data_IF_978674568293
#
_entry.id   IF_978674568293
#
_cell.length_a   1.000
_cell.length_b   1.000
_cell.length_c   1.000
_cell.angle_alpha   90.00
_cell.angle_beta   90.00
_cell.angle_gamma   90.00
#
_symmetry.space_group_name_H-M   'P 1'
#
loop_
_entity.id
_entity.type
_entity.pdbx_description
1 polymer ?
#
# COMPACT_ATOMS: atom_id res chain seq x y z
N UNK A 1 2.48 21.95 -15.49
CA UNK A 1 2.46 20.31 -14.70
C UNK A 1 1.07 20.65 -13.99
N UNK A 2 -0.17 19.77 -13.99
CA UNK A 2 -0.98 19.57 -13.09
C UNK A 2 -0.17 19.13 -11.82
N UNK A 3 0.32 18.18 -11.46
CA UNK A 3 1.50 17.95 -10.59
C UNK A 3 1.53 18.95 -9.70
N UNK A 4 1.62 18.92 -7.99
CA UNK A 4 2.37 19.84 -7.35
C UNK A 4 2.51 19.30 -6.01
N UNK A 5 3.59 20.43 -5.84
CA UNK A 5 4.09 19.63 -4.03
C UNK A 5 3.55 20.04 -2.88
N UNK A 6 2.80 19.06 -2.18
CA UNK A 6 2.39 19.57 -0.90
C UNK A 6 2.40 18.24 -0.07
N UNK A 7 3.29 18.38 0.82
CA UNK A 7 2.53 17.00 2.52
C UNK A 7 1.34 17.28 2.95
N UNK A 8 0.50 16.66 3.24
CA UNK A 8 -0.70 16.47 3.97
C UNK A 8 -0.71 17.75 5.45
N UNK A 9 -1.70 18.59 5.37
CA UNK A 9 -1.34 19.41 6.26
C UNK A 9 -0.49 20.68 6.15
N UNK A 10 0.43 20.40 5.24
CA UNK A 10 1.34 21.55 5.11
C UNK A 10 1.08 22.46 3.90
N UNK A 11 1.86 23.68 3.84
CA UNK A 11 1.44 24.81 3.09
C UNK A 11 1.92 24.36 1.59
N UNK A 12 1.23 24.88 0.51
CA UNK A 12 1.29 24.52 -0.56
C UNK A 12 2.59 24.86 -1.44
N UNK A 13 3.18 24.10 -1.89
CA UNK A 13 4.63 24.01 -2.37
C UNK A 13 5.96 23.26 -1.06
N UNK A 14 5.15 23.48 0.24
CA UNK A 14 6.34 22.59 1.05
C UNK A 14 5.65 21.12 0.96
N UNK A 15 6.58 20.03 0.87
CA UNK A 15 6.79 18.54 1.48
C UNK A 15 7.51 17.72 0.40
N UNK A 16 6.98 16.13 0.63
CA UNK A 16 8.49 14.92 -0.24
C UNK A 16 7.06 14.57 -1.07
N UNK A 17 5.97 15.34 -1.36
CA UNK A 17 5.01 14.28 -2.54
C UNK A 17 4.91 15.59 -3.06
N UNK A 18 4.69 14.31 -4.84
CA UNK A 18 3.84 15.19 -5.61
C UNK A 18 2.76 14.71 -5.57
N UNK A 19 1.64 15.37 -5.82
CA UNK A 19 0.46 14.99 -5.88
C UNK A 19 -0.21 15.34 -7.19
N UNK A 20 -0.74 14.58 -7.67
CA UNK A 20 -1.80 14.35 -9.16
C UNK A 20 -3.47 14.45 -8.35
N UNK A 21 -4.00 15.60 -8.51
CA UNK A 21 -5.25 15.80 -8.26
C UNK A 21 -6.56 15.76 -9.60
N UNK A 22 -7.22 14.66 -8.83
CA UNK A 22 -8.45 14.18 -9.90
C UNK A 22 -9.87 15.28 -9.38
N UNK A 23 -10.43 15.89 -10.28
CA UNK A 23 -12.09 15.88 -10.50
C UNK A 23 -12.68 14.67 -10.44
N UNK A 24 -13.95 15.03 -10.11
CA UNK A 24 -14.86 14.18 -9.83
C UNK A 24 -15.06 12.83 -11.12
N UNK A 25 -15.06 13.72 -12.38
CA UNK A 25 -15.30 12.86 -13.81
C UNK A 25 -13.69 12.22 -14.17
N UNK A 26 -13.01 12.73 -13.77
CA UNK A 26 -11.91 11.78 -14.07
C UNK A 26 -10.98 11.09 -13.06
N UNK A 27 -11.86 10.89 -11.50
CA UNK A 27 -11.83 9.99 -11.11
C UNK A 27 -12.78 8.58 -11.34
N UNK A 28 -14.19 8.99 -11.36
CA UNK A 28 -15.16 7.96 -12.16
C UNK A 28 -14.46 6.83 -13.24
N UNK A 29 -13.78 8.21 -13.90
CA UNK A 29 -13.46 6.99 -15.25
C UNK A 29 -12.19 6.34 -14.92
N UNK A 30 -11.20 6.85 -14.42
CA UNK A 30 -9.95 5.60 -13.53
C UNK A 30 -10.34 4.83 -13.12
N UNK A 31 -11.57 4.94 -12.18
CA UNK A 31 -11.83 3.79 -11.42
C UNK A 31 -12.64 2.72 -12.18
N UNK A 32 -13.80 3.32 -12.73
CA UNK A 32 -14.16 2.71 -13.97
C UNK A 32 -13.16 1.37 -14.61
N UNK A 33 -12.20 2.21 -15.32
CA UNK A 33 -11.49 1.20 -16.16
C UNK A 33 -10.29 0.55 -15.24
N UNK A 34 -10.11 0.96 -14.05
CA UNK A 34 -9.32 0.17 -13.08
C UNK A 34 -9.96 -1.16 -12.99
N UNK A 35 -11.76 -1.11 -12.21
CA UNK A 35 -12.38 -2.26 -12.18
C UNK A 35 -12.88 -2.95 -13.33
N UNK A 36 -12.56 -2.50 -14.82
CA UNK A 36 -12.31 -3.29 -16.15
C UNK A 36 -11.40 -3.94 -16.26
N UNK A 37 -10.25 -3.76 -15.81
CA UNK A 37 -8.77 -4.06 -16.52
C UNK A 37 -8.49 -5.39 -16.39
N UNK A 38 -7.98 -6.12 -17.00
CA UNK A 38 -7.09 -7.31 -16.84
C UNK A 38 -6.37 -7.43 -15.61
N UNK A 39 -6.04 -8.47 -14.73
CA UNK A 39 -5.72 -9.42 -13.85
C UNK A 39 -4.67 -10.67 -14.03
N UNK A 40 -3.38 -10.35 -13.53
CA UNK A 40 -2.90 -11.35 -13.35
C UNK A 40 -3.75 -12.62 -12.68
N UNK A 41 -4.26 -13.84 -13.53
CA UNK A 41 -4.88 -14.74 -12.65
C UNK A 41 -4.54 -15.30 -11.69
N UNK A 42 -4.42 -15.18 -10.17
CA UNK A 42 -4.17 -15.59 -9.09
C UNK A 42 -4.74 -16.87 -8.80
N UNK A 43 -4.77 -17.73 -8.01
CA UNK A 43 -5.28 -18.58 -7.44
C UNK A 43 -6.31 -18.42 -6.76
N UNK A 44 -8.20 -18.36 -6.62
CA UNK A 44 -8.50 -18.01 -5.05
C UNK A 44 -8.24 -18.56 -3.76
N UNK A 45 -7.01 -19.05 -3.48
CA UNK A 45 -6.35 -18.77 -2.47
C UNK A 45 -5.62 -17.61 -1.78
N UNK A 46 -5.55 -16.93 -3.05
CA UNK A 46 -4.87 -15.61 -2.60
C UNK A 46 -5.62 -13.77 -2.28
N UNK A 47 -6.85 -14.38 -1.95
CA UNK A 47 -8.10 -13.58 -1.75
C UNK A 47 -7.97 -13.09 -0.25
N UNK A 48 -8.26 -14.47 0.26
CA UNK A 48 -8.46 -14.64 1.85
C UNK A 48 -7.72 -13.88 3.15
N UNK A 49 -5.96 -14.46 2.49
CA UNK A 49 -5.29 -14.12 3.75
C UNK A 49 -3.76 -12.20 3.21
N UNK A 50 -4.12 -11.99 3.04
CA UNK A 50 -3.52 -10.21 2.75
C UNK A 50 -3.97 -9.66 3.88
N UNK A 51 -2.69 -9.09 4.12
CA UNK A 51 -2.73 -8.61 5.10
C UNK A 51 -3.56 -7.15 4.55
N UNK A 52 -4.22 -6.57 5.37
CA UNK A 52 -5.07 -5.14 4.71
C UNK A 52 -4.81 -4.03 4.26
N UNK A 53 -3.84 -3.77 4.70
CA UNK A 53 -2.46 -2.48 4.14
C UNK A 53 -1.82 -3.16 2.84
N UNK A 54 -1.85 -4.22 2.37
CA UNK A 54 -1.38 -4.41 1.11
C UNK A 54 -2.50 -5.21 0.16
N UNK A 55 -3.84 -5.05 0.88
CA UNK A 55 -4.50 -5.18 -0.62
C UNK A 55 -4.02 -4.36 -2.28
N UNK A 56 -4.47 -5.22 -3.20
CA UNK A 56 -4.10 -4.20 -4.64
C UNK A 56 -5.31 -3.52 -4.65
N UNK A 57 -4.83 -2.04 -5.29
CA UNK A 57 -5.73 -0.84 -5.36
C UNK A 57 -7.16 -1.26 -6.12
N UNK A 58 -7.32 -2.40 -7.18
CA UNK A 58 -8.46 -2.60 -7.60
C UNK A 58 -9.50 -3.47 -6.72
N UNK A 59 -8.78 -4.01 -5.55
CA UNK A 59 -9.58 -5.08 -4.96
C UNK A 59 -10.40 -3.94 -3.90
N UNK A 60 -9.41 -3.17 -3.43
CA UNK A 60 -10.38 -2.01 -2.29
C UNK A 60 -11.30 -1.08 -3.36
N UNK A 61 -10.68 -0.74 -4.51
CA UNK A 61 -12.54 -0.41 -5.12
C UNK A 61 -13.29 -0.64 -5.55
N UNK A 62 -13.25 -2.61 -5.25
CA UNK A 62 -14.12 -3.07 -5.42
C UNK A 62 -15.05 -3.55 -4.47
N UNK A 63 -14.66 -3.13 -3.38
CA UNK A 63 -15.04 -3.03 -1.95
C UNK A 63 -16.44 -1.51 -2.26
N UNK A 64 -16.26 -0.80 -2.47
CA UNK A 64 -17.13 0.24 -3.37
C UNK A 64 -16.62 1.43 -4.00
N UNK A 65 -17.10 2.33 -5.31
CA UNK A 65 -16.50 2.93 -6.10
C UNK A 65 -15.90 3.93 -5.53
N UNK A 66 -16.24 4.50 -4.06
CA UNK A 66 -15.14 5.59 -3.52
C UNK A 66 -14.26 5.28 -2.84
N UNK A 67 -13.91 3.78 -2.36
CA UNK A 67 -13.20 3.22 -1.26
C UNK A 67 -11.97 3.74 -1.13
N UNK A 68 -11.29 3.72 -2.47
CA UNK A 68 -9.65 4.16 -2.88
C UNK A 68 -9.72 5.71 -2.50
N UNK A 69 -10.81 6.34 -2.25
CA UNK A 69 -10.47 8.17 -1.53
C UNK A 69 -10.32 7.95 -0.24
N UNK A 70 -11.04 7.19 0.35
CA UNK A 70 -10.79 7.17 1.91
C UNK A 70 -9.21 6.46 2.23
N UNK A 71 -8.48 5.81 1.04
CA UNK A 71 -6.85 4.99 1.49
C UNK A 71 -6.17 5.56 0.51
N UNK A 72 -5.70 4.84 -0.60
CA UNK A 72 -4.64 5.21 -1.34
C UNK A 72 -4.89 7.19 -2.08
N UNK A 73 -5.81 7.68 -2.30
CA UNK A 73 -6.19 8.54 -3.44
C UNK A 73 -6.98 9.51 -2.29
N UNK A 74 -6.73 9.34 -1.01
CA UNK A 74 -7.31 10.45 -0.25
C UNK A 74 -7.00 12.06 -0.15
N UNK A 75 -7.87 12.79 -0.67
CA UNK A 75 -7.54 13.94 -0.69
C UNK A 75 -7.61 14.89 0.25
N UNK A 76 -7.65 14.62 1.76
CA UNK A 76 -7.98 15.32 2.44
C UNK A 76 -6.06 15.93 3.07
N UNK A 77 -6.35 17.32 3.66
CA UNK A 77 -5.09 18.30 3.84
C UNK A 77 -4.70 18.58 2.35
N UNK A 78 -4.93 18.24 1.63
CA UNK A 78 -4.40 19.00 0.12
C UNK A 78 -5.02 19.98 -0.40
N UNK A 79 -4.65 21.02 -1.20
CA UNK A 79 -5.42 21.91 -2.00
C UNK A 79 -4.94 21.85 -3.37
N UNK A 80 -5.85 22.32 -4.39
CA UNK A 80 -5.72 22.08 -5.73
C UNK A 80 -5.11 22.86 -6.21
N UNK A 81 -4.08 23.87 -6.49
CA UNK A 81 -3.92 25.30 -7.26
C UNK A 81 -4.26 25.46 -8.61
N UNK A 82 -4.93 25.27 -9.46
CA UNK A 82 -5.80 25.12 -10.33
C UNK A 82 -7.50 25.66 -9.94
N UNK A 83 -7.44 25.00 -8.81
CA UNK A 83 -8.99 25.84 -8.16
C UNK A 83 -9.50 26.36 -6.93
N UNK A 84 -7.93 26.31 -6.16
CA UNK A 84 -8.08 26.79 -4.34
C UNK A 84 -8.44 25.99 -3.94
N UNK A 85 -9.31 24.52 -4.11
CA UNK A 85 -10.23 24.01 -3.44
C UNK A 85 -9.33 22.26 -3.24
N UNK A 86 -9.97 21.66 -2.45
CA UNK A 86 -9.42 20.02 -2.17
C UNK A 86 -10.19 19.10 -3.49
N UNK A 87 -8.83 18.54 -3.70
CA UNK A 87 -9.20 17.98 -5.24
C UNK A 87 -10.38 16.66 -4.88
N UNK A 88 -11.22 15.81 -5.53
CA UNK A 88 -12.00 15.16 -5.11
C UNK A 88 -10.97 13.66 -4.96
N UNK A 89 -10.35 13.35 -5.57
CA UNK A 89 -8.79 12.86 -5.14
C UNK A 89 -7.81 12.93 -5.25
N UNK A 90 -6.86 12.40 -4.88
CA UNK A 90 -5.38 12.58 -5.19
C UNK A 90 -4.28 11.30 -5.22
N UNK A 91 -3.50 11.45 -6.64
CA UNK A 91 -2.49 10.08 -6.25
C UNK A 91 -1.59 10.75 -5.69
N UNK A 92 -0.69 10.19 -4.65
CA UNK A 92 0.60 10.78 -4.34
C UNK A 92 1.52 9.86 -4.54
N UNK A 93 2.74 10.89 -5.48
CA UNK A 93 3.68 10.51 -5.86
C UNK A 93 5.20 10.56 -4.88
N UNK A 94 5.87 9.82 -4.43
CA UNK A 94 6.86 9.79 -3.36
C UNK A 94 8.11 9.60 -4.45
N UNK A 95 9.18 10.70 -4.43
CA UNK A 95 10.59 10.60 -4.83
C UNK A 95 11.55 9.23 -4.62
N UNK A 96 11.81 8.24 -5.30
CA UNK A 96 12.67 7.43 -5.07
C UNK A 96 13.98 7.15 -5.34
N UNK A 97 14.80 8.98 -4.92
CA UNK A 97 15.84 9.58 -5.11
C UNK A 97 15.90 11.17 -4.88
N UNK A 98 17.10 11.53 -4.44
CA UNK A 98 17.28 12.67 -4.24
C UNK A 98 17.43 13.83 -5.51
N UNK A 99 17.51 13.14 -6.72
CA UNK A 99 17.64 13.68 -7.77
C UNK A 99 16.16 14.00 -8.42
N UNK A 100 14.82 13.64 -7.36
CA UNK A 100 13.64 13.13 -7.60
C UNK A 100 13.23 12.59 -9.58
N UNK A 101 14.23 12.23 -9.62
CA UNK A 101 14.44 11.26 -11.68
C UNK A 101 13.35 10.36 -11.67
N UNK A 102 13.06 9.71 -10.46
CA UNK A 102 11.63 8.52 -10.43
C UNK A 102 10.81 8.91 -9.52
N UNK A 103 9.62 8.10 -9.94
CA UNK A 103 8.65 8.58 -8.39
C UNK A 103 7.78 6.86 -8.32
N UNK A 104 7.38 6.51 -7.09
CA UNK A 104 6.62 5.37 -7.28
C UNK A 104 4.91 6.30 -6.90
N UNK A 105 3.95 5.40 -7.42
CA UNK A 105 2.54 5.87 -6.96
C UNK A 105 2.43 5.15 -5.35
N UNK A 106 2.08 5.74 -4.82
CA UNK A 106 2.26 5.52 -2.97
C UNK A 106 0.78 4.75 -3.19
N UNK A 107 0.39 3.86 -2.73
CA UNK A 107 -0.61 2.80 -2.08
C UNK A 107 -1.10 2.07 -3.48
N UNK A 108 -0.52 2.20 -4.53
CA UNK A 108 -0.67 1.50 -6.18
C UNK A 108 -0.16 -0.23 -6.02
N UNK A 109 -0.36 -1.13 -4.69
CA UNK A 109 0.05 -2.55 -5.34
C UNK A 109 -1.12 -2.45 -5.96
N UNK A 110 -0.92 -3.66 -6.95
CA UNK A 110 -1.79 -4.00 -7.69
C UNK A 110 -1.75 -5.32 -8.75
N UNK A 111 -2.63 -5.91 -8.86
CA UNK A 111 -2.75 -7.40 -9.58
C UNK A 111 -2.57 -7.10 -11.37
N UNK A 112 -2.92 -5.63 -11.62
CA UNK A 112 -3.35 -5.73 -12.73
C UNK A 112 -1.82 -6.62 -13.85
N UNK A 113 -2.27 -6.53 -15.38
CA UNK A 113 -1.31 -6.84 -16.01
C UNK A 113 -0.38 -5.68 -16.72
N UNK A 114 0.55 -5.70 -16.74
CA UNK A 114 1.96 -4.46 -16.82
C UNK A 114 1.43 -3.62 -18.32
N UNK A 115 0.22 -4.02 -19.54
CA UNK A 115 -0.02 -3.35 -19.69
C UNK A 115 -1.60 -2.73 -19.54
N UNK A 116 -1.91 -3.27 -18.94
CA UNK A 116 -3.06 -2.71 -18.03
C UNK A 116 -2.70 -1.33 -17.00
N UNK A 117 -1.55 -1.43 -16.57
CA UNK A 117 -1.14 -0.72 -15.38
C UNK A 117 -0.68 0.30 -16.59
N UNK A 118 0.18 0.30 -17.15
CA UNK A 118 0.08 1.10 -18.73
C UNK A 118 -0.66 1.96 -18.78
N UNK A 119 -1.96 1.25 -19.06
CA UNK A 119 -3.13 2.12 -19.72
C UNK A 119 -3.95 2.55 -18.93
N UNK A 120 -4.35 1.96 -17.85
CA UNK A 120 -5.02 2.15 -16.62
C UNK A 120 -4.42 3.68 -15.91
N UNK A 121 -3.21 3.38 -15.53
CA UNK A 121 -2.44 5.03 -14.67
C UNK A 121 -1.77 5.93 -15.43
N UNK A 122 -2.09 6.15 -16.89
CA UNK A 122 -1.79 6.96 -17.44
C UNK A 122 -2.87 7.80 -17.74
N UNK A 123 -4.44 7.22 -17.52
CA UNK A 123 -5.51 8.31 -17.36
C UNK A 123 -5.33 9.29 -16.08
N UNK A 124 -4.28 9.23 -14.80
CA UNK A 124 -4.20 9.98 -13.98
C UNK A 124 -3.76 11.04 -14.51
N UNK A 125 -4.51 12.30 -14.13
CA UNK A 125 -4.24 13.60 -14.60
C UNK A 125 -1.97 13.99 -13.91
N UNK A 126 -1.91 14.15 -14.84
CA UNK A 126 -0.13 14.18 -14.76
C UNK A 126 0.91 13.21 -15.05
N UNK A 127 0.25 11.70 -15.67
CA UNK A 127 0.75 10.67 -15.82
C UNK A 127 0.57 10.16 -17.44
N UNK A 128 -0.20 11.03 -18.01
CA UNK A 128 -0.60 10.72 -19.55
C UNK A 128 0.58 10.42 -20.42
N UNK A 129 1.79 10.89 -20.02
CA UNK A 129 3.29 10.82 -21.10
C UNK A 129 4.54 10.31 -19.75
N UNK A 130 3.70 9.06 -18.97
CA UNK A 130 4.66 8.59 -17.85
C UNK A 130 5.00 7.52 -18.44
N UNK A 131 6.81 7.21 -18.26
CA UNK A 131 7.25 6.21 -18.95
C UNK A 131 7.38 5.18 -17.39
N UNK A 132 7.00 4.16 -17.45
CA UNK A 132 6.92 3.13 -16.44
C UNK A 132 8.38 2.40 -16.09
N UNK A 133 9.02 2.51 -15.77
CA UNK A 133 10.54 1.97 -15.23
C UNK A 133 10.69 0.79 -14.46
N UNK A 134 9.56 0.62 -13.54
CA UNK A 134 8.90 -0.84 -13.19
C UNK A 134 7.51 -0.89 -12.98
N UNK A 135 7.19 -2.08 -13.09
CA UNK A 135 5.10 -1.98 -13.24
C UNK A 135 5.30 -2.86 -11.33
N UNK A 136 4.01 -2.03 -10.66
CA UNK A 136 3.49 -2.77 -9.75
C UNK A 136 3.67 -4.85 -9.92
N UNK A 137 3.83 -4.77 -8.58
CA UNK A 137 3.46 -6.08 -8.35
C UNK A 137 2.98 -6.41 -6.82
N UNK A 138 1.74 -7.39 -6.73
CA UNK A 138 1.43 -7.58 -5.66
C UNK A 138 2.52 -8.35 -4.44
N UNK A 139 2.64 -7.68 -3.80
CA UNK A 139 3.70 -8.96 -2.43
C UNK A 139 2.86 -9.59 -1.97
N UNK A 140 3.48 -10.86 -1.66
CA UNK A 140 3.45 -11.88 -1.14
C UNK A 140 4.25 -12.19 0.10
N UNK A 141 3.43 -12.11 1.36
CA UNK A 141 4.21 -12.24 2.60
C UNK A 141 2.87 -13.67 3.34
N UNK A 142 4.09 -14.68 3.55
CA UNK A 142 3.64 -15.77 3.90
C UNK A 142 3.84 -15.59 5.31
N UNK A 143 3.02 -15.91 5.94
CA UNK A 143 2.76 -16.10 8.06
C UNK A 143 2.27 -17.06 8.32
N UNK A 144 2.19 -17.82 9.32
CA UNK A 144 1.68 -18.74 10.03
C UNK A 144 0.66 -18.22 10.76
N UNK A 145 -0.49 -19.42 10.99
CA UNK A 145 -1.86 -19.81 11.62
C UNK A 145 -1.39 -19.23 13.06
N UNK A 146 -1.01 -18.46 14.06
CA UNK A 146 0.05 -18.03 15.10
C UNK A 146 -1.21 -18.44 16.25
N UNK A 147 -2.38 -17.59 16.44
CA UNK A 147 -3.49 -18.28 17.02
C UNK A 147 -3.61 -20.04 17.66
N UNK A 148 -3.40 -20.83 16.57
CA UNK A 148 -3.40 -22.38 16.69
C UNK A 148 -2.12 -22.91 16.80
N UNK A 149 -1.25 -21.78 15.69
CA UNK A 149 0.19 -22.98 15.78
C UNK A 149 1.47 -22.68 16.50
N UNK A 150 1.24 -21.63 17.75
CA UNK A 150 2.19 -20.94 18.54
C UNK A 150 1.32 -20.92 19.63
N UNK A 151 2.54 -21.42 20.91
CA UNK A 151 2.26 -20.75 21.95
C UNK A 151 2.32 -19.58 22.39
N UNK A 152 1.45 -19.05 23.70
CA UNK A 152 1.79 -17.41 24.46
C UNK A 152 3.07 -17.22 24.36
N UNK A 153 3.97 -17.69 24.27
CA UNK A 153 5.62 -17.18 24.32
C UNK A 153 5.99 -16.91 22.98
N UNK A 154 5.12 -17.15 21.15
CA UNK A 154 5.50 -17.04 20.31
C UNK A 154 6.24 -18.94 20.00
N UNK A 155 6.38 -19.36 21.00
CA UNK A 155 6.77 -21.05 20.85
C UNK A 155 5.97 -21.80 19.99
N UNK A 156 6.56 -22.86 18.96
CA UNK A 156 5.70 -23.79 18.35
C UNK A 156 5.65 -24.64 19.25
N UNK A 157 4.85 -25.14 19.87
CA UNK A 157 4.81 -26.48 20.66
C UNK A 157 5.18 -27.73 20.95
N UNK A 158 6.36 -28.24 21.62
CA UNK A 158 6.91 -29.34 21.35
C UNK A 158 8.31 -28.82 21.02
N UNK A 159 8.56 -28.10 20.41
CA UNK A 159 10.04 -27.46 19.69
C UNK A 159 10.87 -26.45 21.03
N UNK A 160 11.98 -26.40 20.56
CA UNK A 160 12.91 -25.18 20.95
C UNK A 160 12.76 -23.90 20.05
N UNK A 161 11.76 -23.91 19.26
CA UNK A 161 12.01 -22.66 18.20
C UNK A 161 10.57 -21.64 18.36
N UNK A 162 11.31 -20.46 18.71
CA UNK A 162 10.19 -19.16 18.83
C UNK A 162 10.78 -18.49 17.30
N UNK A 163 9.12 -18.12 17.23
CA UNK A 163 9.04 -17.32 15.60
C UNK A 163 8.94 -15.70 15.99
N UNK A 164 9.52 -14.92 15.80
CA UNK A 164 8.75 -13.41 15.78
C UNK A 164 8.88 -12.51 14.37
N UNK A 165 8.23 -11.46 14.38
CA UNK A 165 8.19 -10.63 13.29
C UNK A 165 6.91 -10.88 12.26
N UNK A 166 6.97 -10.68 10.77
CA UNK A 166 6.32 -10.70 10.10
C UNK A 166 5.56 -12.12 9.70
N UNK A 167 6.53 -13.19 9.89
CA UNK A 167 6.51 -14.69 9.75
C UNK A 167 5.03 -14.68 11.17
N UNK A 168 5.03 -14.13 11.92
CA UNK A 168 3.84 -14.47 13.16
C UNK A 168 2.38 -14.19 12.41
N UNK A 169 2.56 -12.87 11.56
CA UNK A 169 1.38 -12.12 11.18
C UNK A 169 1.28 -11.20 11.67
N UNK A 170 2.60 -10.30 12.23
CA UNK A 170 2.52 -9.42 12.97
C UNK A 170 2.54 -8.27 11.60
N UNK A 171 1.43 -7.17 11.65
CA UNK A 171 1.85 -5.98 10.90
C UNK A 171 2.62 -5.17 11.04
N UNK A 172 4.21 -4.13 10.25
CA UNK A 172 4.59 -2.92 10.65
C UNK A 172 5.76 -2.93 11.47
N UNK A 173 6.42 -2.36 10.79
CA UNK A 173 7.88 -2.30 11.60
C UNK A 173 7.64 -2.43 13.27
N UNK A 174 7.21 -1.45 13.37
CA UNK A 174 7.20 -1.03 15.36
C UNK A 174 6.80 -2.61 15.89
N UNK A 175 5.77 -2.96 15.08
CA UNK A 175 5.14 -3.79 16.03
C UNK A 175 5.78 -5.45 15.67
N UNK A 176 6.77 -5.61 14.64
CA UNK A 176 7.73 -7.08 14.35
C UNK A 176 8.79 -6.79 14.90
N UNK A 177 9.53 -5.41 15.85
CA UNK A 177 10.54 -5.10 16.70
C UNK A 177 10.11 -5.48 18.27
N UNK A 178 9.05 -5.47 18.26
CA UNK A 178 8.31 -5.53 19.44
C UNK A 178 7.85 -6.95 19.72
N UNK A 179 7.73 -7.86 18.66
CA UNK A 179 7.77 -9.20 18.76
C UNK A 179 8.52 -9.82 18.97
N UNK A 180 9.90 -9.14 18.53
CA UNK A 180 11.24 -9.66 18.51
C UNK A 180 11.58 -9.72 19.93
N UNK A 181 11.90 -8.53 20.44
CA UNK A 181 11.91 -7.94 21.73
C UNK A 181 11.33 -9.63 22.77
N UNK A 182 10.05 -9.34 22.54
CA UNK A 182 9.23 -10.61 23.09
C UNK A 182 9.64 -11.99 23.46
N UNK A 183 10.12 -12.11 21.82
CA UNK A 183 10.14 -13.69 21.64
C UNK A 183 11.85 -13.77 22.62
N UNK A 184 12.69 -12.93 22.15
CA UNK A 184 13.92 -12.98 23.14
C UNK A 184 14.16 -13.27 24.50
N UNK A 185 13.00 -12.56 25.09
CA UNK A 185 12.54 -12.41 26.67
C UNK A 185 12.22 -13.84 27.09
N UNK A 186 11.57 -14.30 26.19
CA UNK A 186 10.57 -15.52 26.06
C UNK A 186 11.36 -16.53 26.08
N UNK A 187 12.33 -16.92 25.17
CA UNK A 187 13.86 -17.64 25.05
C UNK A 187 14.35 -17.41 26.07
N UNK A 188 15.11 -16.23 26.70
CA UNK A 188 15.90 -15.85 27.55
C UNK A 188 15.42 -16.74 29.08
N UNK A 189 14.18 -16.57 29.38
CA UNK A 189 13.43 -16.92 30.46
C UNK A 189 13.38 -18.51 30.28
N UNK A 190 12.55 -19.17 29.32
CA UNK A 190 12.63 -20.77 28.98
C UNK A 190 14.65 -21.36 29.20
N UNK A 191 15.39 -21.01 28.71
CA UNK A 191 16.70 -21.45 29.33
C UNK A 191 17.28 -20.99 30.53
N UNK A 192 16.21 -20.06 31.44
CA UNK A 192 16.90 -20.24 32.59
C UNK A 192 15.81 -20.87 33.93
N UNK A 193 14.94 -21.81 32.90
CA UNK A 193 13.89 -22.63 33.34
C UNK A 193 12.52 -21.84 34.04
N UNK A 194 12.50 -20.61 33.59
CA UNK A 194 11.09 -19.88 34.07
C UNK A 194 10.01 -19.73 33.12
#
# INVERSE_FOLDING_TARGET
SIAFSQSRYEDLGIGDYLNCPMNKEEYDTFVDELLAAKRVIGHDFEQSDLFQACQPIEEVARTGHDSIRFGALKPVGLIDPRTGKRPWAAVQLRAENAAKSAFNLVGFQTNLTWGEQKRVFTLIPGLENAEFVRYGVMHRNSFVDSPHALDGSFGIPGTSTILAGQITGTEGYVEAIASGLLAALNMYARLLGK
#
